data_IF_140403674845
#
_entry.id   IF_140403674845
#
_cell.length_a   1.000
_cell.length_b   1.000
_cell.length_c   1.000
_cell.angle_alpha   90.00
_cell.angle_beta   90.00
_cell.angle_gamma   90.00
#
_symmetry.space_group_name_H-M   'P 1'
#
loop_
_entity.id
_entity.type
_entity.pdbx_description
1 polymer ?
#
# COMPACT_ATOMS: atom_id res chain seq x y z
N UNK A 1 26.67 24.37 20.92
CA UNK A 1 26.24 22.92 20.09
C UNK A 1 24.96 23.48 19.19
N UNK A 2 25.40 23.84 17.93
CA UNK A 2 24.51 24.44 17.00
C UNK A 2 23.35 22.96 16.78
N UNK A 3 22.05 23.19 16.80
CA UNK A 3 20.89 22.42 16.29
C UNK A 3 21.15 21.20 15.55
N UNK A 4 21.03 20.23 15.33
CA UNK A 4 21.36 19.31 14.35
C UNK A 4 19.76 19.40 13.48
N UNK A 5 19.23 20.04 14.04
CA UNK A 5 17.80 19.61 13.83
C UNK A 5 17.08 20.38 12.47
N UNK A 6 16.35 20.01 11.49
CA UNK A 6 15.85 20.94 10.10
C UNK A 6 14.29 21.80 10.82
N UNK A 7 13.79 22.68 9.91
CA UNK A 7 12.56 23.52 10.18
C UNK A 7 11.70 23.01 11.41
N UNK A 8 11.74 23.77 12.36
CA UNK A 8 10.85 23.20 13.35
C UNK A 8 9.75 22.39 14.12
N UNK A 9 8.54 22.00 12.44
CA UNK A 9 7.66 21.68 12.84
C UNK A 9 8.42 19.17 12.61
N UNK A 10 9.08 19.11 12.26
CA UNK A 10 9.44 18.01 11.78
C UNK A 10 9.54 17.37 13.11
N UNK A 11 10.21 18.09 13.78
CA UNK A 11 10.90 17.69 15.48
C UNK A 11 9.94 17.95 15.88
N UNK A 12 9.05 18.16 16.11
CA UNK A 12 8.01 17.90 17.20
C UNK A 12 6.99 16.81 16.81
N UNK A 13 6.92 16.37 15.58
CA UNK A 13 6.45 15.27 14.71
C UNK A 13 6.96 14.02 15.40
N UNK A 14 8.31 14.04 15.37
CA UNK A 14 9.21 12.67 15.51
C UNK A 14 9.33 12.69 17.13
N UNK A 15 9.51 13.83 17.91
CA UNK A 15 9.76 13.58 18.97
C UNK A 15 8.18 12.90 20.07
N UNK A 16 6.46 13.66 19.57
CA UNK A 16 5.55 13.07 19.57
C UNK A 16 5.69 11.13 19.28
N UNK A 17 6.32 10.80 18.40
CA UNK A 17 5.77 9.50 18.00
C UNK A 17 6.87 8.76 18.66
N UNK A 18 8.29 9.17 19.25
CA UNK A 18 9.44 8.47 19.83
C UNK A 18 8.47 8.85 21.50
N UNK A 19 7.95 9.44 22.16
CA UNK A 19 7.18 9.47 23.13
C UNK A 19 5.85 8.35 23.09
N UNK A 20 5.08 8.38 22.22
CA UNK A 20 3.91 7.48 22.15
C UNK A 20 4.59 5.76 22.34
N UNK A 21 6.12 5.92 21.56
CA UNK A 21 6.76 4.35 21.51
C UNK A 21 7.21 4.24 23.03
N UNK A 22 7.20 4.92 23.87
CA UNK A 22 7.95 5.21 25.16
C UNK A 22 9.79 5.20 25.08
N UNK A 23 10.34 5.97 24.04
CA UNK A 23 11.26 5.93 24.57
C UNK A 23 12.13 7.16 25.21
N UNK A 24 12.84 6.78 26.16
CA UNK A 24 13.45 7.60 27.12
C UNK A 24 13.60 8.99 26.50
N UNK A 25 13.99 10.37 27.26
CA UNK A 25 14.29 11.54 26.52
C UNK A 25 15.57 11.45 26.43
N UNK A 26 16.88 10.67 27.28
CA UNK A 26 17.81 10.56 26.95
C UNK A 26 18.29 9.15 25.74
N UNK A 27 17.27 9.26 25.17
CA UNK A 27 17.67 7.53 23.83
C UNK A 27 17.05 8.41 22.78
N UNK A 28 16.33 9.57 22.96
CA UNK A 28 15.78 10.49 21.90
C UNK A 28 16.72 10.42 20.45
N UNK A 29 17.83 11.57 21.14
CA UNK A 29 18.80 11.53 20.20
C UNK A 29 19.35 10.10 18.96
N UNK A 30 19.49 9.87 20.27
CA UNK A 30 20.28 8.30 19.21
C UNK A 30 19.45 7.68 18.72
N UNK A 31 17.89 7.75 18.49
CA UNK A 31 17.00 6.66 18.31
C UNK A 31 16.61 7.75 17.09
N UNK A 32 16.41 8.98 17.30
CA UNK A 32 16.39 9.88 15.73
C UNK A 32 17.56 9.74 14.99
N UNK A 33 18.94 9.66 15.18
CA UNK A 33 20.08 9.31 14.31
C UNK A 33 19.61 8.09 13.32
N UNK A 34 19.15 6.55 13.89
CA UNK A 34 18.62 5.68 13.35
C UNK A 34 17.58 6.05 12.48
N UNK A 35 17.06 6.55 12.77
CA UNK A 35 15.25 7.08 11.98
C UNK A 35 15.58 8.11 10.21
N UNK A 36 16.15 8.93 11.17
CA UNK A 36 16.36 9.81 10.27
C UNK A 36 17.11 9.90 8.98
N UNK A 37 17.79 8.99 8.32
CA UNK A 37 18.28 8.25 6.74
C UNK A 37 16.32 7.59 6.20
N UNK A 38 15.76 7.18 6.83
CA UNK A 38 14.75 6.31 6.39
C UNK A 38 13.29 7.79 6.42
N UNK A 39 13.62 8.95 6.86
CA UNK A 39 12.02 9.54 7.01
C UNK A 39 11.70 10.15 5.49
N UNK A 40 10.90 9.91 4.88
CA UNK A 40 10.07 10.20 3.64
C UNK A 40 9.08 11.28 3.88
N UNK A 41 8.87 12.13 2.81
CA UNK A 41 8.16 13.87 3.15
C UNK A 41 6.93 13.47 2.17
N UNK A 42 5.73 13.24 2.44
CA UNK A 42 4.10 13.69 1.36
C UNK A 42 4.08 14.59 0.98
N UNK A 43 3.19 15.03 0.07
CA UNK A 43 3.21 16.14 -0.84
C UNK A 43 2.78 17.55 0.03
N UNK A 44 1.82 17.23 1.40
CA UNK A 44 1.79 18.12 2.48
C UNK A 44 2.88 18.48 3.47
N UNK A 45 4.38 17.83 2.98
CA UNK A 45 5.67 17.65 3.86
C UNK A 45 5.00 17.42 5.17
N UNK A 46 4.24 16.32 5.21
CA UNK A 46 3.89 15.63 6.53
C UNK A 46 5.38 14.34 6.46
N UNK A 47 6.30 14.12 7.48
CA UNK A 47 6.90 13.06 7.77
C UNK A 47 7.00 12.15 7.94
N UNK A 48 7.18 10.88 6.86
CA UNK A 48 6.56 9.50 7.27
C UNK A 48 8.50 8.63 7.57
N UNK A 49 8.31 7.69 8.64
CA UNK A 49 9.37 6.80 8.79
C UNK A 49 9.18 5.82 7.94
N UNK A 50 9.87 5.11 7.18
CA UNK A 50 10.10 4.23 5.85
C UNK A 50 10.33 2.66 6.91
N UNK A 51 10.47 2.00 6.83
CA UNK A 51 10.55 0.69 7.24
C UNK A 51 10.29 -0.58 6.55
N UNK A 52 11.40 -0.76 5.73
CA UNK A 52 11.95 -1.99 4.66
C UNK A 52 12.99 -2.24 5.32
N UNK A 53 12.90 -3.68 4.64
CA UNK A 53 14.18 -4.55 4.85
C UNK A 53 14.70 -4.03 3.65
N UNK A 54 14.64 -4.05 2.43
CA UNK A 54 15.65 -3.95 1.08
C UNK A 54 15.19 -2.57 0.44
N UNK A 55 14.78 -1.18 1.13
CA UNK A 55 14.48 -0.40 0.36
C UNK A 55 13.18 -0.63 -0.12
N UNK A 56 12.39 0.73 0.04
CA UNK A 56 11.23 0.56 -0.17
C UNK A 56 11.03 1.95 -1.38
N UNK A 57 11.78 2.95 -1.09
CA UNK A 57 11.43 4.13 -2.06
C UNK A 57 12.92 4.35 -3.25
N UNK A 58 12.97 4.47 -4.31
CA UNK A 58 14.01 4.70 -4.53
C UNK A 58 14.53 6.07 -4.29
N UNK A 59 16.36 5.69 -4.31
CA UNK A 59 17.17 6.59 -3.40
C UNK A 59 17.44 5.94 -2.00
N UNK A 60 16.44 5.52 -1.34
CA UNK A 60 16.54 4.85 -0.18
C UNK A 60 17.67 3.48 -0.12
N UNK A 61 18.42 3.57 0.81
CA UNK A 61 19.28 2.56 1.09
C UNK A 61 18.49 1.73 1.85
N UNK A 62 19.23 0.21 1.86
CA UNK A 62 18.56 -0.70 2.57
C UNK A 62 18.83 -0.20 3.92
N UNK A 63 18.37 -0.36 5.42
CA UNK A 63 18.96 -0.73 6.57
C UNK A 63 20.14 -1.37 6.58
N UNK A 64 21.11 -1.00 7.92
CA UNK A 64 21.68 -2.18 8.12
C UNK A 64 21.18 -3.22 9.08
N UNK A 65 21.22 -4.51 9.66
CA UNK A 65 20.44 -5.11 10.16
C UNK A 65 20.45 -4.62 11.96
N UNK A 66 21.34 -3.60 12.42
CA UNK A 66 21.17 -2.67 13.50
C UNK A 66 20.07 -2.13 13.68
N UNK A 67 19.80 -0.91 12.36
CA UNK A 67 18.65 -0.28 12.48
C UNK A 67 17.87 -1.00 11.73
N UNK A 68 18.05 -1.60 11.07
CA UNK A 68 16.24 -2.21 10.65
C UNK A 68 15.84 -3.02 12.30
N UNK A 69 16.50 -3.70 12.58
CA UNK A 69 16.00 -3.98 14.26
C UNK A 69 15.67 -3.00 15.47
N UNK A 70 16.39 -1.57 14.82
CA UNK A 70 15.64 -0.68 16.18
C UNK A 70 14.28 -0.07 15.08
N UNK A 71 14.15 -0.37 14.47
CA UNK A 71 13.46 0.07 13.38
C UNK A 71 11.98 -0.37 13.98
N UNK A 72 12.19 -2.00 13.43
CA UNK A 72 11.18 -2.97 13.93
C UNK A 72 10.57 -2.81 15.38
N UNK A 73 11.64 -2.78 16.09
CA UNK A 73 10.94 -2.23 17.68
C UNK A 73 10.60 -1.32 17.68
N UNK A 74 10.79 -0.44 17.21
CA UNK A 74 10.08 0.64 17.11
C UNK A 74 8.41 0.92 17.19
N UNK A 75 8.35 0.34 15.83
CA UNK A 75 6.93 0.01 15.18
C UNK A 75 6.35 -0.87 16.57
N UNK A 76 6.60 -1.64 16.71
CA UNK A 76 5.96 -2.45 17.66
C UNK A 76 5.79 -1.45 18.80
N UNK A 77 6.69 -1.12 19.38
CA UNK A 77 6.39 -0.24 20.84
C UNK A 77 5.78 1.04 20.60
N UNK A 78 5.57 1.87 19.47
CA UNK A 78 4.89 2.35 19.17
C UNK A 78 3.02 2.21 19.03
N UNK A 79 3.10 0.75 18.50
CA UNK A 79 1.61 0.20 18.42
C UNK A 79 0.97 -0.03 19.48
N UNK A 80 2.58 -0.34 20.74
CA UNK A 80 1.89 -0.76 22.11
C UNK A 80 0.85 0.76 22.91
N UNK A 81 2.12 1.75 22.22
CA UNK A 81 2.14 3.16 22.91
C UNK A 81 0.43 3.43 22.57
N UNK A 82 0.19 3.48 21.12
CA UNK A 82 -1.36 3.54 20.89
C UNK A 82 -2.15 2.88 21.19
N UNK A 83 -1.83 1.19 21.28
CA UNK A 83 -3.29 0.56 22.24
C UNK A 83 -3.24 1.09 23.17
N UNK A 84 -2.44 1.84 24.08
CA UNK A 84 -2.61 2.46 25.87
C UNK A 84 -3.74 3.78 25.36
N UNK A 85 -3.61 4.09 24.59
CA UNK A 85 -3.57 5.51 24.53
C UNK A 85 -5.16 5.60 23.63
N UNK A 86 -5.62 4.39 23.37
CA UNK A 86 -7.19 3.95 22.81
C UNK A 86 -6.89 5.20 21.43
N UNK A 87 -5.59 5.06 20.33
CA UNK A 87 -5.16 6.05 19.76
C UNK A 87 -6.18 5.67 18.10
N UNK A 88 -6.79 6.60 17.14
CA UNK A 88 -7.20 6.68 15.88
C UNK A 88 -6.25 6.93 14.74
N UNK A 89 -6.21 6.21 13.82
CA UNK A 89 -4.98 5.82 12.71
C UNK A 89 -5.99 5.63 11.46
N UNK A 90 -5.26 6.87 10.60
CA UNK A 90 -5.44 6.57 8.88
C UNK A 90 -4.99 5.23 8.67
N UNK A 91 -5.21 4.39 7.63
CA UNK A 91 -4.21 3.47 7.52
C UNK A 91 -5.26 3.24 6.09
N UNK A 92 -4.03 3.13 5.02
CA UNK A 92 -4.00 2.84 3.66
C UNK A 92 -3.17 1.50 3.40
N UNK A 93 -3.36 1.06 2.12
CA UNK A 93 -2.98 0.06 1.09
C UNK A 93 -2.39 0.09 -0.06
N UNK A 94 -1.48 -0.51 -0.65
CA UNK A 94 -0.94 -0.48 -2.15
C UNK A 94 -0.48 -1.55 -2.05
N UNK A 95 -0.92 -2.08 -3.27
CA UNK A 95 -0.68 -3.20 -3.97
C UNK A 95 -0.94 -3.37 -5.32
N UNK A 96 -0.57 -4.86 -6.03
CA UNK A 96 -1.28 -5.32 -7.17
C UNK A 96 -2.13 -6.23 -7.44
N UNK A 97 -3.22 -5.82 -7.88
CA UNK A 97 -4.51 -6.35 -8.31
C UNK A 97 -5.14 -7.29 -6.50
N UNK A 98 -5.13 -6.26 -5.12
CA UNK A 98 -5.22 -6.36 -4.20
C UNK A 98 -7.15 -7.49 -3.80
N UNK A 99 -6.76 -8.06 -3.20
CA UNK A 99 -8.09 -9.32 -2.75
C UNK A 99 -7.39 -10.82 -2.57
N UNK A 100 -7.78 -11.40 -2.80
CA UNK A 100 -7.61 -12.93 -2.28
C UNK A 100 -6.53 -13.70 -3.36
N UNK A 101 -6.26 -12.58 -4.60
CA UNK A 101 -4.79 -13.59 -5.56
C UNK A 101 -4.30 -11.87 -6.02
N UNK A 102 -4.36 -11.01 -4.92
CA UNK A 102 -3.46 -10.01 -5.38
C UNK A 102 -2.53 -9.58 -4.02
N UNK A 103 -1.37 -8.94 -4.57
CA UNK A 103 -0.12 -8.75 -3.75
C UNK A 103 0.18 -7.46 -2.97
N UNK A 104 -0.56 -6.93 -2.14
CA UNK A 104 -0.40 -6.19 -1.14
C UNK A 104 0.93 -5.88 -0.61
N UNK A 105 1.59 -4.89 -1.06
CA UNK A 105 3.28 -4.85 -0.82
C UNK A 105 3.24 -3.44 0.12
N UNK A 106 2.62 -2.78 0.25
CA UNK A 106 3.03 -1.58 1.16
C UNK A 106 1.62 -1.19 2.09
N UNK A 107 1.76 -0.49 3.76
CA UNK A 107 1.08 0.25 4.03
C UNK A 107 1.48 1.18 4.20
N UNK A 108 0.59 2.15 4.49
CA UNK A 108 0.34 3.70 5.19
C UNK A 108 -0.11 3.84 6.01
N UNK A 109 0.50 4.39 7.51
CA UNK A 109 -0.20 5.00 8.42
C UNK A 109 -0.11 6.29 9.03
N UNK A 110 -0.79 6.80 9.62
CA UNK A 110 -1.19 8.61 10.17
C UNK A 110 -2.05 8.36 11.40
N UNK A 111 -2.00 8.47 12.51
CA UNK A 111 -2.59 9.19 13.82
C UNK A 111 -2.91 10.55 13.07
N UNK A 112 -4.63 10.26 14.08
CA UNK A 112 -5.47 11.21 13.60
C UNK A 112 -5.75 11.91 14.79
N UNK A 113 -6.44 12.90 15.07
CA UNK A 113 -7.31 13.45 16.22
C UNK A 113 -8.75 13.31 15.56
N UNK A 114 -9.03 13.48 14.41
CA UNK A 114 -10.35 14.03 13.65
C UNK A 114 -11.68 13.46 13.83
N UNK A 115 -11.35 12.38 14.89
CA UNK A 115 -12.92 11.59 15.41
C UNK A 115 -12.20 11.32 17.29
N UNK A 116 -13.23 11.40 17.97
CA UNK A 116 -13.35 11.30 19.31
C UNK A 116 -13.10 9.60 19.28
N UNK A 117 -13.45 9.56 20.52
CA UNK A 117 -13.77 7.84 21.11
C UNK A 117 -15.04 7.15 20.97
N UNK A 118 -16.26 8.23 20.96
CA UNK A 118 -17.59 7.55 20.04
C UNK A 118 -17.91 8.08 18.94
N UNK A 119 -16.71 8.80 18.07
CA UNK A 119 -16.45 8.57 16.74
C UNK A 119 -17.86 9.54 16.63
N UNK A 120 -17.38 11.45 17.06
CA UNK A 120 -17.84 12.44 16.22
C UNK A 120 -16.61 13.06 15.80
N UNK A 121 -16.48 13.80 14.85
CA UNK A 121 -16.08 14.84 14.47
C UNK A 121 -15.62 15.75 15.43
N UNK A 122 -14.53 15.63 15.20
CA UNK A 122 -13.57 16.90 16.41
C UNK A 122 -13.14 18.21 15.84
N UNK A 123 -13.70 19.61 16.13
CA UNK A 123 -13.01 20.14 15.51
C UNK A 123 -11.52 20.68 15.62
N UNK A 124 -11.07 20.46 14.42
CA UNK A 124 -9.62 20.36 13.94
C UNK A 124 -8.87 21.25 13.19
N UNK A 125 -7.92 22.14 13.62
CA UNK A 125 -6.87 22.64 13.22
C UNK A 125 -5.61 22.15 13.38
N UNK A 126 -4.98 21.53 12.19
CA UNK A 126 -3.68 20.71 12.17
C UNK A 126 -2.70 22.09 12.33
N UNK A 127 -2.04 22.01 13.78
CA UNK A 127 -0.74 23.10 13.79
C UNK A 127 0.26 21.92 13.37
N UNK A 128 0.31 20.75 13.37
CA UNK A 128 2.02 20.12 12.64
C UNK A 128 1.23 18.75 12.57
N UNK A 129 2.08 18.23 11.81
CA UNK A 129 1.78 16.59 11.22
C UNK A 129 2.12 15.89 12.57
N UNK A 130 1.47 14.69 12.57
CA UNK A 130 2.68 13.64 13.41
C UNK A 130 3.01 12.87 12.35
N UNK A 131 4.38 12.42 13.01
CA UNK A 131 5.10 11.24 12.21
C UNK A 131 4.10 10.20 11.87
N UNK A 132 4.24 10.37 10.35
CA UNK A 132 3.52 8.92 9.89
C UNK A 132 4.15 7.56 10.07
N UNK A 133 3.60 6.19 9.46
CA UNK A 133 4.21 5.27 9.11
C UNK A 133 4.67 4.27 7.66
N UNK A 134 5.63 4.24 6.63
CA UNK A 134 5.56 3.54 5.25
C UNK A 134 5.87 2.40 5.73
N UNK A 135 5.22 0.97 5.87
CA UNK A 135 6.09 -0.17 5.75
C UNK A 135 5.88 -1.58 4.58
N UNK A 136 7.27 -1.72 4.22
CA UNK A 136 7.07 -2.77 3.57
C UNK A 136 6.30 -4.29 4.13
N UNK A 137 5.55 -4.68 3.44
CA UNK A 137 5.15 -5.72 3.62
C UNK A 137 4.96 -7.05 2.42
N UNK A 138 6.33 -6.70 1.59
CA UNK A 138 6.94 -7.75 1.20
C UNK A 138 8.28 -8.48 2.08
N UNK A 139 8.70 -7.89 3.26
CA UNK A 139 9.20 -8.84 4.52
C UNK A 139 8.36 -9.29 5.14
N UNK A 140 8.45 -10.32 6.23
CA UNK A 140 8.09 -11.60 6.79
C UNK A 140 7.96 -10.26 8.35
N UNK A 141 9.69 -10.05 8.52
CA UNK A 141 10.09 -9.32 9.89
C UNK A 141 8.98 -8.01 9.94
N UNK A 142 8.80 -7.53 8.68
CA UNK A 142 7.76 -5.61 8.76
C UNK A 142 6.47 -6.63 9.10
N UNK A 143 6.32 -7.71 8.35
CA UNK A 143 5.00 -7.95 8.72
C UNK A 143 4.32 -8.21 10.02
N UNK A 144 5.06 -9.02 10.50
CA UNK A 144 4.81 -9.25 12.36
C UNK A 144 5.46 -8.15 12.72
N UNK A 145 6.13 -7.14 12.53
CA UNK A 145 6.00 -6.06 13.37
C UNK A 145 5.11 -5.07 13.17
N UNK A 146 4.00 -5.09 11.95
CA UNK A 146 2.88 -3.87 11.63
C UNK A 146 2.26 -5.11 12.13
N UNK A 147 1.90 -6.23 12.57
CA UNK A 147 0.43 -6.80 13.16
C UNK A 147 -0.13 -6.32 14.06
N UNK A 148 0.98 -6.04 15.37
CA UNK A 148 0.01 -5.73 16.50
C UNK A 148 -0.74 -4.29 16.05
N UNK A 149 -0.43 -3.27 15.50
CA UNK A 149 -1.05 -2.11 14.84
C UNK A 149 -2.71 -2.53 14.34
N UNK A 150 -2.21 -3.58 13.62
CA UNK A 150 -3.73 -3.65 12.77
C UNK A 150 -4.38 -4.92 13.57
N UNK A 151 -4.06 -5.98 14.33
CA UNK A 151 -4.64 -6.96 15.13
C UNK A 151 -4.86 -5.86 16.50
N UNK A 152 -4.69 -5.25 16.65
CA UNK A 152 -5.25 -4.66 17.90
C UNK A 152 -6.54 -4.31 18.02
N UNK A 153 -8.14 -4.41 18.84
CA UNK A 153 -9.10 -3.94 18.63
C UNK A 153 -9.36 -2.51 19.87
N UNK A 154 -8.34 -2.23 20.46
CA UNK A 154 -7.98 -0.74 20.89
C UNK A 154 -7.56 0.00 20.38
N UNK A 155 -7.17 0.12 18.99
CA UNK A 155 -6.77 1.17 18.00
C UNK A 155 -7.73 1.24 17.33
N UNK A 156 -8.23 2.43 16.55
CA UNK A 156 -9.42 2.48 16.00
C UNK A 156 -8.80 3.05 14.39
N UNK A 157 -8.66 2.04 13.48
CA UNK A 157 -7.93 2.27 12.11
C UNK A 157 -9.37 3.14 11.03
N UNK A 158 -9.47 3.49 10.57
CA UNK A 158 -9.88 4.74 9.60
C UNK A 158 -9.31 3.88 8.47
N UNK A 159 -10.24 3.88 6.98
CA UNK A 159 -9.89 3.30 5.85
C UNK A 159 -10.79 3.73 4.64
N UNK A 160 -10.38 3.81 3.96
CA UNK A 160 -11.62 4.00 2.45
C UNK A 160 -11.63 2.64 1.63
N UNK A 161 -12.81 2.45 1.97
CA UNK A 161 -12.96 0.92 0.68
C UNK A 161 -12.54 -0.20 1.06
N UNK A 162 -12.10 -0.68 2.14
CA UNK A 162 -11.28 -1.67 2.60
C UNK A 162 -11.33 -3.14 2.17
N UNK A 163 -12.22 -3.06 1.79
CA UNK A 163 -12.90 -5.01 1.42
C UNK A 163 -11.65 -5.61 0.89
N UNK A 164 -10.93 -5.20 -0.09
CA UNK A 164 -9.96 -6.01 -1.15
C UNK A 164 -8.80 -6.05 -0.03
N UNK A 165 -8.63 -4.86 0.56
CA UNK A 165 -7.92 -5.08 1.60
C UNK A 165 -7.83 -6.01 3.04
N UNK A 166 -8.76 -6.29 3.20
CA UNK A 166 -9.35 -7.13 4.57
C UNK A 166 -9.42 -8.61 4.01
N UNK A 167 -9.23 -8.72 2.53
CA UNK A 167 -9.09 -10.04 1.83
C UNK A 167 -7.66 -10.19 1.63
N UNK A 168 -7.09 -9.22 1.43
CA UNK A 168 -5.43 -9.45 0.90
C UNK A 168 -5.04 -9.76 2.01
N UNK A 169 -4.88 -8.82 3.29
CA UNK A 169 -4.74 -9.12 4.71
C UNK A 169 -4.61 -10.15 5.70
N UNK A 170 -5.96 -11.13 5.44
CA UNK A 170 -6.42 -12.31 6.01
C UNK A 170 -5.76 -13.40 5.24
N UNK A 171 -6.05 -13.41 3.90
CA UNK A 171 -5.90 -14.43 3.12
C UNK A 171 -4.80 -14.11 2.15
N UNK A 172 -4.47 -13.63 1.69
CA UNK A 172 -2.48 -13.54 0.54
C UNK A 172 -1.73 -14.23 1.01
N UNK A 173 -1.42 -15.21 0.24
CA UNK A 173 -0.10 -16.32 0.55
C UNK A 173 0.68 -16.34 0.03
N UNK A 174 0.79 -15.73 -1.51
CA UNK A 174 1.62 -15.67 -2.79
C UNK A 174 1.87 -14.30 -2.76
N UNK A 175 2.91 -13.17 -2.75
CA UNK A 175 4.52 -14.33 -2.94
C UNK A 175 4.54 -14.48 -1.05
N UNK A 176 4.12 -14.12 -0.45
CA UNK A 176 4.14 -13.83 0.76
C UNK A 176 3.03 -13.60 1.70
N UNK A 177 2.81 -14.64 2.81
CA UNK A 177 1.75 -15.02 3.30
C UNK A 177 1.35 -13.34 4.67
N UNK A 178 0.56 -12.95 4.44
CA UNK A 178 0.01 -12.25 5.44
C UNK A 178 -0.52 -12.38 6.79
N UNK A 179 -1.34 -13.23 6.78
CA UNK A 179 -2.10 -13.46 7.65
C UNK A 179 -2.32 -12.32 8.79
N UNK A 180 -3.05 -11.16 8.81
CA UNK A 180 -3.25 -10.36 10.12
C UNK A 180 -4.71 -10.48 9.78
N UNK A 181 -5.26 -10.07 10.87
CA UNK A 181 -6.80 -10.02 11.39
C UNK A 181 -6.89 -8.78 11.68
N UNK A 182 -7.31 -7.93 10.45
CA UNK A 182 -8.01 -6.57 11.35
C UNK A 182 -8.78 -6.28 11.89
N UNK A 183 -8.82 -5.90 13.05
CA UNK A 183 -9.52 -5.54 14.67
C UNK A 183 -9.78 -3.62 14.60
N UNK A 184 -10.80 -3.18 14.99
CA UNK A 184 -10.60 -2.25 15.16
C UNK A 184 -10.59 -1.13 14.02
N UNK A 185 -11.36 -1.84 12.81
CA UNK A 185 -10.92 -1.01 11.56
C UNK A 185 -12.77 -0.17 11.50
N UNK A 186 -12.83 1.05 10.97
CA UNK A 186 -13.77 1.32 10.24
C UNK A 186 -13.46 1.63 8.67
N UNK A 187 -14.44 1.21 8.42
CA UNK A 187 -14.66 1.87 6.62
C UNK A 187 -15.39 2.61 6.67
N UNK A 188 -14.68 4.00 6.40
CA UNK A 188 -14.99 5.32 6.23
C UNK A 188 -15.93 5.67 5.03
N UNK A 189 -15.65 5.15 4.25
CA UNK A 189 -16.70 5.03 2.90
C UNK A 189 -18.18 4.70 3.18
N UNK A 190 -18.12 3.48 4.12
CA UNK A 190 -19.22 3.10 4.34
C UNK A 190 -20.47 4.63 4.73
N UNK A 191 -19.75 5.43 5.61
CA UNK A 191 -20.48 6.14 6.26
C UNK A 191 -20.90 7.15 5.01
N UNK A 192 -20.63 7.32 4.17
CA UNK A 192 -21.05 8.42 2.87
C UNK A 192 -21.67 7.48 1.65
N UNK A 193 -21.67 6.28 1.81
CA UNK A 193 -22.72 5.76 0.60
C UNK A 193 -23.56 5.65 0.73
N UNK A 194 -24.24 4.99 -0.04
CA UNK A 194 -25.96 5.06 -0.27
C UNK A 194 -26.59 3.53 -0.64
N UNK A 195 -26.82 2.63 -0.09
CA UNK A 195 -27.23 1.41 -0.12
C UNK A 195 -26.08 0.40 -0.82
N UNK A 196 -26.49 -0.08 -1.57
CA UNK A 196 -25.22 -0.95 -2.59
C UNK A 196 -24.24 -0.04 -3.31
N UNK A 197 -24.44 1.35 -3.43
CA UNK A 197 -23.83 2.19 -4.26
C UNK A 197 -22.50 2.41 -3.45
N UNK A 198 -20.62 1.42 -3.68
CA UNK A 198 -19.80 2.66 -2.67
C UNK A 198 -19.32 4.26 -3.22
N UNK A 199 -19.17 5.01 -2.96
CA UNK A 199 -19.08 6.14 -3.24
C UNK A 199 -17.42 6.21 -3.19
N UNK A 200 -16.72 6.23 -4.44
CA UNK A 200 -15.14 6.06 -4.72
C UNK A 200 -14.36 7.64 -3.95
N UNK A 201 -13.00 7.93 -3.67
CA UNK A 201 -12.75 8.67 -2.79
C UNK A 201 -12.62 9.76 -3.89
N UNK A 202 -12.07 9.52 -5.01
CA UNK A 202 -11.58 10.54 -6.34
C UNK A 202 -13.78 11.43 -6.15
N UNK A 203 -14.91 10.63 -6.04
CA UNK A 203 -15.69 11.50 -6.55
C UNK A 203 -16.32 12.11 -4.58
N UNK A 204 -15.47 11.56 -3.95
CA UNK A 204 -15.71 12.32 -2.58
C UNK A 204 -14.61 13.83 -2.72
N UNK A 205 -13.47 13.85 -3.13
CA UNK A 205 -12.90 14.67 -2.83
C UNK A 205 -13.27 15.88 -4.09
N UNK A 206 -14.11 15.71 -5.37
CA UNK A 206 -15.27 16.57 -5.87
C UNK A 206 -15.57 17.46 -4.99
N UNK A 207 -16.01 17.22 -4.01
CA UNK A 207 -16.91 17.66 -2.89
C UNK A 207 -16.35 18.86 -2.23
N UNK A 208 -14.86 18.53 -1.75
CA UNK A 208 -14.11 19.22 -1.15
C UNK A 208 -13.78 20.51 -1.79
N UNK A 209 -13.83 21.59 -0.52
CA UNK A 209 -13.35 23.20 -1.10
C UNK A 209 -11.99 22.92 -1.76
N UNK A 210 -11.84 23.50 -2.57
CA UNK A 210 -10.22 23.16 -4.12
C UNK A 210 -9.33 23.66 -3.12
N UNK A 211 -8.88 24.91 -2.29
CA UNK A 211 -7.59 25.14 -1.41
C UNK A 211 -7.51 23.57 -0.38
N UNK A 212 -8.11 22.83 -0.04
CA UNK A 212 -7.78 21.69 1.08
C UNK A 212 -7.48 20.55 0.18
N UNK A 213 -7.50 20.56 -0.94
CA UNK A 213 -7.12 19.25 -1.89
C UNK A 213 -5.94 20.14 -2.83
N UNK A 214 -5.72 21.45 -2.99
CA UNK A 214 -4.69 21.98 -4.21
C UNK A 214 -3.50 21.65 -3.87
N UNK A 215 -2.50 21.16 -2.35
CA UNK A 215 -1.49 20.76 -2.00
C UNK A 215 -1.54 19.40 -2.15
N UNK A 216 -2.59 18.45 -2.47
CA UNK A 216 -2.45 17.37 -2.77
C UNK A 216 -2.27 16.85 -4.17
N UNK A 217 -2.01 16.10 -5.13
CA UNK A 217 -1.87 15.63 -6.49
C UNK A 217 -2.99 14.95 -6.68
N UNK A 218 -3.32 15.08 -8.09
CA UNK A 218 -4.56 14.79 -8.58
C UNK A 218 -4.28 12.87 -8.42
N UNK A 219 -5.41 12.07 -8.06
CA UNK A 219 -5.97 10.82 -7.59
C UNK A 219 -5.30 10.02 -9.21
N UNK A 220 -5.38 10.10 -10.22
CA UNK A 220 -5.65 9.40 -11.62
C UNK A 220 -4.19 9.39 -11.87
N UNK A 221 -2.81 9.62 -10.85
CA UNK A 221 -1.40 9.26 -11.56
C UNK A 221 -1.36 7.50 -12.39
N UNK A 222 -1.64 6.95 -11.53
CA UNK A 222 -1.55 5.74 -12.23
C UNK A 222 -2.80 4.95 -13.11
N UNK A 223 -2.55 4.33 -14.18
CA UNK A 223 -2.81 3.61 -15.02
C UNK A 223 -3.50 2.30 -14.92
N UNK A 224 -3.75 1.89 -13.51
CA UNK A 224 -3.22 0.30 -13.43
C UNK A 224 -4.36 -0.69 -14.32
N UNK A 225 -5.50 -0.35 -15.01
CA UNK A 225 -5.90 -1.17 -15.98
C UNK A 225 -4.60 -1.75 -17.17
N UNK A 226 -4.33 -0.52 -17.47
CA UNK A 226 -3.19 -0.80 -18.68
C UNK A 226 -1.96 -1.82 -17.77
N UNK A 227 -1.29 -2.03 -16.73
CA UNK A 227 -0.67 -2.70 -16.46
C UNK A 227 -1.14 -4.42 -15.83
N UNK A 228 -2.17 -4.30 -15.58
CA UNK A 228 -2.44 -5.24 -15.27
C UNK A 228 -3.39 -5.90 -15.72
N UNK A 229 -3.78 -5.41 -16.91
CA UNK A 229 -3.98 -6.46 -18.26
C UNK A 229 -3.16 -7.11 -18.99
N UNK A 230 -1.98 -6.61 -18.62
CA UNK A 230 -0.79 -7.25 -19.24
C UNK A 230 -0.02 -8.30 -17.97
N UNK A 231 -0.82 -8.38 -17.07
CA UNK A 231 0.26 -8.85 -15.80
C UNK A 231 1.41 -8.16 -15.46
N UNK A 232 1.09 -7.06 -15.48
CA UNK A 232 2.51 -5.88 -15.26
C UNK A 232 1.72 -5.71 -13.44
N UNK A 233 2.73 -4.85 -12.61
CA UNK A 233 2.37 -4.28 -11.83
C UNK A 233 2.75 -2.90 -12.17
N UNK A 234 2.08 -2.07 -11.59
CA UNK A 234 1.53 -0.34 -11.51
C UNK A 234 2.36 0.03 -10.89
N UNK A 235 2.64 -0.20 -9.57
CA UNK A 235 3.91 0.20 -9.04
C UNK A 235 5.18 -0.67 -9.17
N UNK A 236 6.12 0.44 -9.23
CA UNK A 236 7.83 -0.34 -9.44
C UNK A 236 8.27 -0.42 -7.89
N UNK A 237 8.79 -1.22 -7.53
CA UNK A 237 9.69 -1.92 -6.50
C UNK A 237 10.99 -1.76 -6.98
N UNK A 238 11.85 -1.00 -5.73
CA UNK A 238 11.85 0.26 -5.31
C UNK A 238 10.44 0.84 -5.95
N UNK A 239 9.67 1.55 -4.83
CA UNK A 239 8.83 2.53 -5.32
C UNK A 239 9.63 4.18 -5.76
N UNK A 240 8.93 4.68 -6.99
CA UNK A 240 9.91 6.33 -7.14
C UNK A 240 8.91 6.97 -6.24
N UNK A 241 9.49 8.00 -5.90
CA UNK A 241 9.05 8.70 -5.04
C UNK A 241 7.66 9.66 -5.32
N UNK A 242 7.05 9.53 -6.86
CA UNK A 242 6.15 10.03 -6.82
C UNK A 242 4.95 8.95 -6.15
N UNK A 243 5.51 7.57 -6.58
CA UNK A 243 4.34 6.13 -6.12
C UNK A 243 4.47 6.40 -4.31
N UNK A 244 5.00 6.39 -4.20
CA UNK A 244 5.27 6.21 -2.47
C UNK A 244 4.62 7.75 -1.71
N UNK A 245 4.83 8.75 -2.63
CA UNK A 245 3.91 10.10 -2.05
C UNK A 245 2.74 10.13 -2.41
N UNK A 246 2.00 9.61 -3.52
CA UNK A 246 0.53 9.05 -3.81
C UNK A 246 0.10 7.78 -2.31
N UNK A 247 0.72 7.17 -2.46
CA UNK A 247 0.69 5.78 -1.25
C UNK A 247 0.26 7.45 0.39
N UNK A 248 1.24 7.83 0.46
CA UNK A 248 1.04 8.85 1.69
C UNK A 248 0.11 9.50 1.97
N UNK A 249 -0.27 10.36 0.61
CA UNK A 249 -1.06 11.21 0.50
C UNK A 249 -2.91 10.88 0.21
N UNK A 250 -2.89 9.57 0.16
CA UNK A 250 -3.96 9.13 0.52
C UNK A 250 -4.78 8.84 1.72
N UNK A 251 -3.85 9.37 2.73
CA UNK A 251 -4.38 9.22 4.36
C UNK A 251 -4.89 11.01 3.98
N UNK A 252 -4.25 11.74 3.94
CA UNK A 252 -4.33 12.85 3.94
C UNK A 252 -5.34 13.42 3.12
N UNK A 253 -5.77 12.67 1.72
CA UNK A 253 -7.31 12.58 1.40
C UNK A 253 -8.53 11.89 2.22
N UNK A 254 -8.12 10.85 2.77
CA UNK A 254 -9.40 10.74 3.74
C UNK A 254 -9.71 11.59 5.05
N UNK A 255 -8.17 12.41 5.14
CA UNK A 255 -8.14 12.85 6.78
C UNK A 255 -9.08 14.59 6.00
N UNK A 256 -8.69 14.89 4.86
CA UNK A 256 -9.72 15.84 4.40
C UNK A 256 -11.28 16.07 4.30
N UNK A 257 -11.33 14.84 3.78
CA UNK A 257 -12.78 14.44 3.80
C UNK A 257 -13.19 14.42 5.39
N UNK A 258 -13.14 13.84 6.40
CA UNK A 258 -13.10 13.49 7.78
C UNK A 258 -13.50 14.59 8.30
N UNK A 259 -12.63 15.71 8.21
CA UNK A 259 -12.60 16.93 9.11
C UNK A 259 -13.96 18.08 8.25
N UNK A 260 -14.42 17.74 7.09
CA UNK A 260 -15.16 18.82 6.09
C UNK A 260 -16.08 18.37 5.90
N UNK A 261 -16.74 17.22 5.57
CA UNK A 261 -17.64 16.43 5.38
C UNK A 261 -18.48 15.31 6.34
N UNK A 262 -19.32 15.94 6.54
CA UNK A 262 -20.36 15.00 7.59
C UNK A 262 -21.22 13.79 6.46
N UNK A 263 -21.32 12.70 7.04
CA UNK A 263 -22.51 11.72 6.86
C UNK A 263 -23.40 12.16 6.17
N UNK A 264 -24.80 11.88 5.74
CA UNK A 264 -25.89 12.44 5.10
C UNK A 264 -26.80 12.04 5.69
N UNK A 265 -26.71 10.28 5.26
CA UNK A 265 -27.65 9.27 6.00
C UNK A 265 -27.35 8.36 6.84
N UNK A 266 -25.99 8.18 6.53
CA UNK A 266 -25.64 7.46 7.90
C UNK A 266 -24.56 7.78 9.03
N UNK A 267 -24.23 7.48 9.88
CA UNK A 267 -23.02 7.32 10.73
C UNK A 267 -22.17 6.64 11.03
N UNK A 268 -21.18 7.50 11.53
CA UNK A 268 -19.70 6.76 11.50
C UNK A 268 -20.01 5.14 12.79
N UNK A 269 -21.06 5.38 13.26
CA UNK A 269 -21.30 3.72 14.34
C UNK A 269 -21.78 3.32 13.00
N UNK A 270 -22.52 3.47 12.68
CA UNK A 270 -23.46 2.66 11.40
C UNK A 270 -22.41 2.28 10.83
N UNK A 271 -21.38 2.77 10.01
CA UNK A 271 -20.63 2.39 9.58
C UNK A 271 -19.59 1.14 9.79
N UNK A 272 -18.90 1.34 11.08
CA UNK A 272 -18.08 0.61 12.01
C UNK A 272 -18.96 -1.04 12.42
N UNK A 273 -20.42 -0.71 12.44
CA UNK A 273 -21.08 -2.19 12.48
C UNK A 273 -21.17 -2.77 11.11
N UNK A 274 -21.74 -1.95 10.31
CA UNK A 274 -21.15 -2.44 8.29
C UNK A 274 -19.85 -3.19 8.14
N UNK A 275 -19.02 -2.63 8.76
CA UNK A 275 -17.46 -2.73 8.47
C UNK A 275 -17.27 -4.57 9.26
N UNK A 276 -17.80 -4.28 10.43
CA UNK A 276 -17.66 -5.54 11.15
C UNK A 276 -18.45 -6.71 10.53
N UNK A 277 -19.19 -6.40 9.70
CA UNK A 277 -20.24 -7.26 9.14
C UNK A 277 -19.56 -7.67 7.78
N UNK A 278 -18.77 -6.49 7.36
CA UNK A 278 -17.94 -7.16 6.07
C UNK A 278 -16.76 -8.50 6.44
N UNK A 279 -16.20 -7.07 7.50
CA UNK A 279 -14.69 -8.61 8.15
C UNK A 279 -14.97 -9.79 8.56
N UNK A 280 -16.74 -9.97 8.90
CA UNK A 280 -17.22 -11.41 8.84
C UNK A 280 -17.47 -12.06 7.99
N UNK A 281 -17.99 -11.52 7.14
CA UNK A 281 -18.21 -12.29 5.49
C UNK A 281 -16.73 -12.55 4.49
N UNK A 282 -15.82 -11.65 4.91
CA UNK A 282 -14.10 -11.99 4.63
C UNK A 282 -13.82 -13.12 5.10
N UNK A 283 -13.85 -13.17 6.55
CA UNK A 283 -13.69 -14.59 7.46
C UNK A 283 -14.26 -15.74 6.92
N UNK A 284 -15.51 -15.58 6.69
CA UNK A 284 -16.06 -16.67 6.44
C UNK A 284 -16.08 -17.05 4.66
N UNK A 285 -15.36 -16.41 3.95
CA UNK A 285 -15.29 -16.90 2.87
C UNK A 285 -13.83 -16.81 2.35
N UNK A 286 -13.06 -18.13 2.62
CA UNK A 286 -11.71 -18.12 2.90
C UNK A 286 -11.04 -18.33 1.35
N UNK A 287 -12.14 -18.85 0.67
CA UNK A 287 -11.76 -19.02 -1.01
C UNK A 287 -11.93 -17.69 -1.71
N UNK A 288 -12.41 -16.80 -1.14
CA UNK A 288 -13.24 -15.68 -1.95
C UNK A 288 -14.15 -16.03 -2.86
N UNK A 289 -15.17 -16.61 -2.36
CA UNK A 289 -15.99 -16.99 -4.00
C UNK A 289 -17.10 -16.05 -3.92
N UNK A 290 -17.12 -15.26 -3.25
CA UNK A 290 -18.09 -13.90 -3.45
C UNK A 290 -17.61 -13.01 -4.49
N UNK A 291 -15.93 -12.47 -3.72
CA UNK A 291 -14.97 -12.06 -5.16
C UNK A 291 -14.95 -12.62 -6.13
N UNK A 292 -15.23 -13.63 -6.58
CA UNK A 292 -14.88 -14.21 -7.68
C UNK A 292 -15.75 -14.30 -8.63
N UNK A 293 -17.38 -14.31 -8.17
CA UNK A 293 -18.24 -14.47 -8.59
C UNK A 293 -18.67 -12.90 -8.72
N UNK A 294 -18.43 -11.77 -8.19
CA UNK A 294 -18.50 -10.31 -9.00
C UNK A 294 -17.19 -10.16 -9.88
N UNK A 295 -16.19 -10.72 -9.86
CA UNK A 295 -15.46 -10.48 -11.18
C UNK A 295 -15.59 -10.76 -11.99
N UNK A 296 -16.44 -12.17 -11.93
CA UNK A 296 -17.65 -12.66 -13.28
C UNK A 296 -18.03 -11.76 -13.49
N UNK A 297 -18.64 -11.53 -12.98
CA UNK A 297 -20.27 -10.56 -13.26
C UNK A 297 -19.41 -9.55 -14.16
N UNK A 298 -18.49 -8.98 -13.64
CA UNK A 298 -18.19 -7.58 -14.22
C UNK A 298 -17.47 -7.72 -15.47
N UNK A 299 -16.59 -8.90 -15.51
CA UNK A 299 -16.06 -9.61 -16.68
C UNK A 299 -17.10 -9.26 -17.84
N UNK A 300 -18.17 -10.23 -17.54
CA UNK A 300 -18.92 -10.33 -18.74
C UNK A 300 -19.61 -8.58 -19.06
N UNK A 301 -19.52 -7.45 -18.43
CA UNK A 301 -19.68 -6.54 -19.08
C UNK A 301 -18.45 -5.46 -19.10
N UNK A 302 -17.59 -5.98 -19.28
CA UNK A 302 -16.13 -5.13 -19.17
C UNK A 302 -15.81 -5.04 -20.81
N UNK A 303 -14.73 -4.13 -21.17
CA UNK A 303 -14.45 -4.56 -22.89
C UNK A 303 -12.89 -3.41 -22.93
N UNK A 304 -12.15 -4.21 -23.81
CA UNK A 304 -11.12 -3.73 -23.84
C UNK A 304 -10.01 -3.70 -22.40
N UNK A 305 -9.44 -3.13 -22.45
CA UNK A 305 -8.13 -3.28 -21.70
C UNK A 305 -8.57 -3.48 -19.99
N UNK A 306 -9.98 -3.08 -20.14
CA UNK A 306 -10.71 -3.61 -18.76
C UNK A 306 -11.14 -4.95 -18.55
N UNK A 307 -11.47 -5.64 -19.40
CA UNK A 307 -12.14 -6.55 -19.67
C UNK A 307 -10.85 -7.60 -19.44
N UNK A 308 -9.55 -7.41 -20.18
CA UNK A 308 -7.94 -7.86 -20.21
C UNK A 308 -7.75 -8.02 -18.29
N UNK A 309 -7.81 -6.90 -18.31
CA UNK A 309 -6.98 -6.67 -16.42
C UNK A 309 -7.97 -7.87 -16.16
N UNK A 310 -9.57 -7.68 -15.71
CA UNK A 310 -10.31 -8.48 -14.97
C UNK A 310 -10.18 -10.29 -15.41
N UNK A 311 -9.96 -10.32 -16.63
CA UNK A 311 -9.45 -11.85 -16.99
C UNK A 311 -8.26 -12.31 -16.20
N UNK A 312 -7.39 -11.03 -15.96
CA UNK A 312 -5.69 -11.54 -15.31
C UNK A 312 -6.53 -11.81 -13.92
N UNK A 313 -6.91 -11.11 -13.07
CA UNK A 313 -7.36 -11.36 -11.92
C UNK A 313 -8.13 -12.78 -11.61
N UNK A 314 -9.60 -12.80 -12.42
CA UNK A 314 -9.65 -14.19 -12.28
C UNK A 314 -8.87 -15.35 -12.38
N UNK A 315 -8.06 -15.43 -13.60
CA UNK A 315 -6.94 -16.23 -14.04
C UNK A 315 -6.07 -16.24 -12.45
N UNK A 316 -5.80 -15.29 -12.06
CA UNK A 316 -4.87 -15.30 -10.54
C UNK A 316 -5.44 -16.05 -9.56
N UNK A 317 -6.74 -15.47 -9.39
CA UNK A 317 -7.69 -15.82 -8.38
C UNK A 317 -7.66 -17.91 -8.60
N UNK A 318 -8.08 -18.52 -9.21
CA UNK A 318 -8.42 -19.65 -9.90
C UNK A 318 -6.82 -20.22 -9.39
N UNK A 319 -5.87 -19.49 -9.94
CA UNK A 319 -4.53 -20.28 -9.67
C UNK A 319 -3.69 -20.23 -8.06
N UNK A 320 -4.21 -19.37 -7.60
CA UNK A 320 -4.58 -19.05 -6.20
C UNK A 320 -4.88 -20.33 -5.49
N UNK A 321 -6.16 -19.97 -6.07
CA UNK A 321 -7.18 -21.27 -4.80
C UNK A 321 -6.84 -22.67 -5.23
N UNK A 322 -6.50 -23.33 -6.44
CA UNK A 322 -5.47 -24.55 -6.71
C UNK A 322 -4.49 -24.64 -6.14
N UNK A 323 -3.47 -23.39 -5.96
CA UNK A 323 -2.48 -23.64 -5.07
C UNK A 323 -2.79 -23.84 -3.72
N UNK A 324 -3.75 -23.12 -2.85
CA UNK A 324 -4.01 -23.28 -1.57
C UNK A 324 -4.98 -24.76 -1.04
N UNK A 325 -5.56 -25.00 -2.24
CA UNK A 325 -6.12 -26.42 -2.04
C UNK A 325 -5.36 -27.73 -2.43
N UNK A 326 -4.14 -27.33 -3.21
CA UNK A 326 -3.13 -28.34 -2.96
C UNK A 326 -2.39 -28.46 -1.58
N UNK A 327 -2.10 -27.38 -1.06
CA UNK A 327 -1.52 -27.51 0.14
C UNK A 327 -2.65 -27.83 1.49
N UNK A 328 -4.12 -27.75 1.30
CA UNK A 328 -4.51 -28.01 2.41
C UNK A 328 -5.13 -26.96 3.31
N UNK A 329 -5.06 -25.74 2.97
CA UNK A 329 -5.66 -24.55 3.22
C UNK A 329 -6.86 -24.23 3.05
N UNK A 330 -7.13 -24.82 2.03
CA UNK A 330 -9.04 -24.44 1.71
C UNK A 330 -9.21 -26.21 0.75
N UNK A 331 -10.74 -26.24 1.11
CA UNK A 331 -11.58 -27.07 0.26
C UNK A 331 -12.83 -26.79 -0.33
N UNK A 332 -12.02 -26.86 -1.57
CA UNK A 332 -12.67 -26.17 -3.12
C UNK A 332 -14.78 -27.10 -3.50
N UNK A 333 -14.70 -27.98 -2.22
CA UNK A 333 -15.62 -29.01 -2.86
C UNK A 333 -16.42 -29.22 -3.74
N UNK A 334 -17.87 -28.35 -4.19
CA UNK A 334 -18.68 -28.64 -5.46
C UNK A 334 -17.99 -28.07 -6.26
N UNK A 335 -17.39 -26.92 -5.51
CA UNK A 335 -16.79 -25.49 -6.67
C UNK A 335 -15.62 -25.00 -7.14
N UNK A 336 -14.96 -26.60 -6.90
CA UNK A 336 -13.70 -26.85 -7.85
C UNK A 336 -13.41 -27.05 -9.51
N UNK A 337 -14.99 -27.33 -9.89
CA UNK A 337 -15.44 -27.83 -11.25
C UNK A 337 -15.40 -25.79 -11.82
N UNK A 338 -16.35 -25.39 -11.09
CA UNK A 338 -16.57 -23.75 -11.92
C UNK A 338 -15.62 -23.22 -11.61
N UNK A 339 -14.59 -23.20 -10.65
CA UNK A 339 -13.07 -22.61 -10.74
C UNK A 339 -12.37 -22.76 -11.73
N UNK A 340 -11.94 -24.06 -12.39
CA UNK A 340 -11.96 -24.54 -12.90
C UNK A 340 -11.93 -23.98 -14.33
N UNK A 341 -13.72 -24.17 -14.63
CA UNK A 341 -13.87 -23.64 -15.84
C UNK A 341 -13.64 -21.96 -16.23
N UNK A 342 -13.82 -21.26 -14.96
CA UNK A 342 -13.55 -19.89 -14.92
C UNK A 342 -11.92 -19.59 -15.41
N UNK A 343 -11.08 -20.10 -14.77
CA UNK A 343 -9.47 -20.07 -15.41
C UNK A 343 -9.55 -20.81 -16.79
N UNK A 344 -9.99 -21.88 -17.28
CA UNK A 344 -10.25 -22.18 -18.36
C UNK A 344 -10.75 -20.82 -19.37
N UNK A 345 -11.74 -20.80 -19.87
CA UNK A 345 -11.82 -19.57 -20.45
C UNK A 345 -11.39 -18.09 -20.39
N UNK A 346 -10.86 -17.72 -19.16
CA UNK A 346 -10.58 -16.31 -18.84
C UNK A 346 -8.98 -16.52 -19.52
N UNK A 347 -8.22 -17.64 -19.20
CA UNK A 347 -6.99 -18.05 -19.53
C UNK A 347 -7.18 -18.17 -21.20
N UNK A 348 -7.92 -18.29 -21.86
CA UNK A 348 -8.27 -18.32 -23.59
C UNK A 348 -8.46 -17.18 -23.67
N UNK A 349 -8.65 -15.81 -22.79
CA UNK A 349 -8.99 -14.46 -23.72
C UNK A 349 -7.73 -14.02 -22.94
N UNK A 350 -7.07 -14.36 -22.20
CA UNK A 350 -5.30 -13.58 -22.09
C UNK A 350 -4.42 -14.24 -23.08
N UNK A 351 -4.39 -15.59 -23.44
CA UNK A 351 -3.66 -16.32 -24.28
C UNK A 351 -3.88 -15.58 -25.81
N UNK A 352 -4.84 -15.58 -26.58
CA UNK A 352 -5.53 -14.73 -27.45
C UNK A 352 -4.95 -13.17 -27.68
N UNK A 353 -4.59 -12.61 -26.15
CA UNK A 353 -3.95 -11.06 -25.86
C UNK A 353 -2.65 -11.31 -25.37
N UNK A 354 -2.09 -12.96 -25.71
CA UNK A 354 -0.33 -12.82 -25.50
C UNK A 354 0.28 -12.35 -23.91
N UNK A 355 -0.84 -12.64 -23.13
CA UNK A 355 -0.80 -12.17 -21.70
C UNK A 355 -0.52 -13.84 -21.12
N UNK A 356 0.54 -13.88 -20.34
CA UNK A 356 0.78 -14.91 -19.47
C UNK A 356 1.10 -14.65 -17.76
N UNK A 357 0.52 -15.35 -17.95
CA UNK A 357 0.62 -15.44 -15.98
C UNK A 357 1.45 -16.26 -15.51
N UNK A 358 2.33 -16.22 -14.67
CA UNK A 358 3.41 -17.44 -14.15
C UNK A 358 3.02 -17.88 -13.05
N UNK A 359 3.08 -19.57 -12.83
CA UNK A 359 2.70 -20.29 -12.01
C UNK A 359 2.45 -20.13 -10.34
N UNK A 360 3.58 -19.21 -10.07
CA UNK A 360 4.16 -18.48 -8.99
C UNK A 360 3.26 -17.02 -8.97
N UNK A 361 2.84 -16.94 -9.62
CA UNK A 361 2.07 -15.44 -9.61
C UNK A 361 2.62 -14.65 -9.79
N UNK A 362 3.89 -14.53 -10.41
CA UNK A 362 4.67 -12.92 -10.13
C UNK A 362 3.93 -12.10 -11.18
N UNK A 363 4.36 -11.56 -11.27
CA UNK A 363 3.88 -10.15 -12.60
C UNK A 363 5.04 -10.00 -13.57
N UNK A 364 5.15 -10.23 -14.50
CA UNK A 364 5.68 -10.29 -15.83
C UNK A 364 6.80 -8.74 -15.71
N UNK A 365 7.89 -8.96 -15.69
CA UNK A 365 9.04 -8.43 -15.67
C UNK A 365 9.57 -8.52 -14.24
N UNK A 366 8.80 -9.21 -12.83
CA UNK A 366 10.17 -9.70 -11.70
C UNK A 366 10.68 -10.50 -12.20
N UNK A 367 10.81 -11.97 -13.02
CA UNK A 367 11.16 -13.20 -13.14
C UNK A 367 12.76 -12.79 -13.53
N UNK A 368 12.95 -11.55 -13.76
CA UNK A 368 14.40 -11.02 -14.43
C UNK A 368 15.04 -11.16 -13.37
N UNK A 369 14.51 -10.37 -12.07
CA UNK A 369 15.29 -9.90 -10.93
C UNK A 369 15.83 -11.60 -9.97
N UNK A 370 14.58 -12.34 -9.97
CA UNK A 370 14.62 -13.12 -9.22
C UNK A 370 15.92 -14.06 -9.35
N UNK A 371 16.17 -14.27 -10.89
CA UNK A 371 17.10 -14.95 -11.48
C UNK A 371 18.33 -14.64 -11.26
N UNK A 372 18.60 -13.28 -11.25
CA UNK A 372 20.06 -12.23 -10.72
C UNK A 372 20.66 -12.58 -9.35
N UNK A 373 19.24 -12.44 -8.71
CA UNK A 373 19.38 -12.71 -7.02
C UNK A 373 19.86 -14.38 -6.77
N UNK A 374 19.63 -15.48 -7.86
CA UNK A 374 19.69 -16.67 -7.15
C UNK A 374 21.15 -16.68 -7.62
N UNK A 375 21.34 -16.55 -9.20
CA UNK A 375 23.08 -16.25 -9.56
C UNK A 375 24.04 -15.79 -8.26
N UNK A 376 23.97 -14.69 -7.75
CA UNK A 376 24.51 -13.93 -7.05
C UNK A 376 24.77 -14.35 -5.58
N UNK A 377 24.22 -15.19 -4.88
CA UNK A 377 23.93 -16.04 -3.76
C UNK A 377 24.81 -17.42 -4.15
N UNK A 378 24.43 -17.93 -5.36
CA UNK A 378 25.20 -19.77 -5.52
C UNK A 378 26.94 -19.15 -5.69
N UNK A 379 26.77 -17.61 -6.45
CA UNK A 379 28.39 -17.30 -6.11
C UNK A 379 29.04 -17.17 -5.09
N UNK A 380 28.10 -16.03 -4.36
CA UNK A 380 28.49 -15.78 -2.77
C UNK A 380 28.98 -17.19 -1.95
N UNK A 381 28.30 -18.17 -2.52
CA UNK A 381 28.23 -19.57 -1.82
C UNK A 381 29.72 -20.30 -2.23
N UNK A 382 29.75 -19.76 -3.43
CA UNK A 382 31.52 -20.80 -4.31
C UNK A 382 32.51 -19.84 -3.49
N UNK A 383 32.63 -18.48 -2.93
CA UNK A 383 34.10 -18.03 -2.82
C UNK A 383 34.74 -18.08 -1.08
N UNK A 384 34.00 -18.82 -0.54
CA UNK A 384 34.08 -19.40 0.80
C UNK A 384 35.45 -19.63 1.35
N UNK A 385 35.97 -20.78 0.40
CA UNK A 385 36.66 -21.68 0.06
C UNK A 385 38.45 -21.26 -0.55
N UNK A 386 39.08 -20.75 -0.08
CA UNK A 386 40.25 -20.72 -0.62
C UNK A 386 41.23 -18.98 -0.19
N UNK A 387 41.71 -18.87 0.97
CA UNK A 387 42.76 -17.00 0.94
C UNK A 387 44.23 -17.99 0.34
N UNK A 388 44.48 -17.35 -0.68
CA UNK A 388 46.18 -17.12 -0.87
C UNK A 388 46.14 -15.42 0.18
N UNK A 389 47.35 -15.49 1.06
CA UNK A 389 48.07 -14.24 1.41
C UNK A 389 48.90 -13.63 0.16
N UNK A 390 48.99 -12.49 0.41
CA UNK A 390 49.88 -11.66 -0.47
C UNK A 390 49.53 -10.14 -1.20
N UNK A 391 50.61 -9.13 -0.29
CA UNK A 391 50.40 -7.87 -0.57
C UNK A 391 50.85 -7.69 -2.09
N UNK A 392 50.38 -6.45 -2.68
CA UNK A 392 51.31 -5.23 -2.75
C UNK A 392 50.51 -4.13 -3.75
N UNK A 393 50.82 -2.74 -2.90
CA UNK A 393 50.62 -1.63 -4.00
C UNK A 393 49.72 -0.80 -4.53
N UNK A 394 50.24 0.74 -3.91
CA UNK A 394 49.11 1.58 -4.12
C UNK A 394 49.30 2.06 -5.92
N UNK A 395 48.50 2.75 -6.56
CA UNK A 395 48.60 3.58 -7.76
C UNK A 395 47.30 4.35 -7.93
N UNK A 396 48.07 5.65 -7.91
CA UNK A 396 46.97 7.16 -7.87
C UNK A 396 46.83 6.89 -10.02
N UNK A 397 45.85 6.96 -10.63
CA UNK A 397 45.33 7.95 -11.44
C UNK A 397 44.20 8.22 -11.46
N UNK A 398 44.67 9.75 -11.68
CA UNK A 398 43.47 10.79 -11.74
C UNK A 398 43.08 10.85 -13.44
N UNK A 399 41.73 11.17 -13.71
CA UNK A 399 40.94 11.35 -15.02
C UNK A 399 40.02 11.77 -14.95
N UNK A 400 40.22 13.22 -15.59
CA UNK A 400 38.63 13.94 -15.79
C UNK A 400 38.43 13.36 -16.94
N UNK A 401 37.11 13.17 -16.98
CA UNK A 401 36.51 13.39 -18.51
C UNK A 401 34.81 14.31 -18.65
N UNK A 402 34.55 15.38 -19.09
CA UNK A 402 33.55 16.35 -18.92
C UNK A 402 33.22 15.97 -20.16
N UNK A 403 31.70 15.58 -19.84
CA UNK A 403 30.08 15.57 -20.91
C UNK A 403 30.23 16.75 -21.26
N UNK A 404 29.75 16.81 -22.55
CA UNK A 404 28.62 18.01 -22.90
C UNK A 404 27.49 17.61 -22.55
N UNK A 405 26.36 19.00 -22.20
CA UNK A 405 25.05 18.96 -21.89
C UNK A 405 24.48 19.05 -23.45
N UNK A 406 23.46 18.07 -23.95
CA UNK A 406 22.99 18.41 -24.87
C UNK A 406 21.71 18.96 -24.60
N UNK A 407 21.50 20.43 -24.87
CA UNK A 407 19.96 21.04 -24.89
C UNK A 407 18.64 20.35 -25.56
N UNK A 408 18.42 19.61 -25.19
CA UNK A 408 16.94 19.07 -26.14
C UNK A 408 16.01 20.15 -25.80
N UNK A 409 15.36 20.91 -26.86
CA UNK A 409 14.29 21.70 -26.90
C UNK A 409 12.86 21.05 -26.84
N UNK A 410 12.07 20.56 -25.78
CA UNK A 410 10.80 20.08 -26.40
C UNK A 410 9.91 20.78 -27.07
N UNK A 411 9.44 20.20 -27.67
CA UNK A 411 8.40 20.55 -28.52
C UNK A 411 6.88 21.04 -28.01
N UNK A 412 6.54 22.49 -28.66
CA UNK A 412 5.03 22.48 -27.83
C UNK A 412 3.66 21.51 -28.22
N UNK A 413 2.87 21.25 -27.12
CA UNK A 413 1.86 20.60 -27.09
C UNK A 413 0.58 21.10 -28.00
N UNK A 414 -0.05 20.75 -28.99
CA UNK A 414 -0.92 21.37 -29.38
C UNK A 414 -2.61 21.18 -28.20
N UNK A 415 -3.25 21.99 -28.52
CA UNK A 415 -4.42 22.35 -27.71
C UNK A 415 -5.31 20.95 -27.90
N UNK A 416 -5.26 21.00 -26.52
CA UNK A 416 -6.88 19.73 -26.41
C UNK A 416 -8.18 20.40 -27.13
N UNK A 417 -9.17 19.52 -27.78
CA UNK A 417 -10.64 20.06 -28.22
C UNK A 417 -11.34 19.80 -27.02
N UNK A 418 -12.04 21.00 -26.82
CA UNK A 418 -13.40 21.09 -26.16
C UNK A 418 -14.33 19.77 -26.24
N UNK A 419 -14.36 18.81 -24.99
CA UNK A 419 -15.37 18.04 -24.77
C UNK A 419 -16.38 18.76 -24.23
N UNK A 420 -17.55 19.24 -25.15
CA UNK A 420 -18.98 19.57 -25.08
C UNK A 420 -19.43 18.47 -23.80
N UNK A 421 -19.87 19.05 -23.13
CA UNK A 421 -20.99 18.38 -21.78
C UNK A 421 -21.83 17.22 -22.47
N UNK A 422 -21.77 15.93 -21.33
CA UNK A 422 -23.31 14.76 -22.46
C UNK A 422 -23.88 15.33 -20.98
N UNK A 423 -25.50 15.14 -21.02
CA UNK A 423 -26.74 15.10 -20.19
C UNK A 423 -26.98 14.04 -20.40
N UNK A 424 -27.31 13.35 -19.03
CA UNK A 424 -28.13 12.14 -19.17
C UNK A 424 -29.30 12.46 -18.65
N UNK A 425 -30.33 12.70 -19.35
CA UNK A 425 -31.62 12.62 -19.05
C UNK A 425 -32.74 11.09 -18.86
N UNK A 426 -33.03 10.80 -17.81
CA UNK A 426 -34.39 9.95 -17.75
C UNK A 426 -34.14 8.47 -18.28
N UNK A 427 -34.30 7.45 -17.35
CA UNK A 427 -34.83 6.15 -16.96
C UNK A 427 -35.74 6.10 -15.81
N UNK A 428 -36.65 6.39 -16.23
CA UNK A 428 -37.74 5.35 -15.57
C UNK A 428 -37.47 4.08 -14.52
#
# INVERSE_FOLDING_TARGET
MESIFPEGSCITSVQDFLTTAGVSPAEMESTYRVMSPFIASSSVRCPFLVISQQGLIDGFRAPTAGELSTLLQLLVAYAHGCEAEGSFLLADFEGEMLGHCGELSTAAVLATPVLDKILRPVPFQRKHFPLGLLVDLRSSACIDAFRPLMESPKITKLMWGADADFESLMHQEIPIQLKIVPQGVLDIQLAYSTGDRRLGMARMLERLPSNLVSALPDKKQIDWHAYHSQNRRALHLPMSVMEATYAMDDLHRIEAILVTQKPKESSYQAARRNTEEVLADVKADPCGWKSLERNESFYHKSLGVRKLSCAVRLVRHSMALRWREKHGLVDLGDKKEKAAQIQKWAASELANAGVVIPEDLSFMGDAKAHKAEKVTASEASQMTSEAPVGAVAAADVSAENGMPTVNIRKPARPPRPSQKAWNPGHWR
#
